data_IF_113076615226
#
_entry.id   IF_113076615226
#
_cell.length_a   1.000
_cell.length_b   1.000
_cell.length_c   1.000
_cell.angle_alpha   90.00
_cell.angle_beta   90.00
_cell.angle_gamma   90.00
#
_symmetry.space_group_name_H-M   'P 1'
#
loop_
_entity.id
_entity.type
_entity.pdbx_description
1 polymer ?
#
# COMPACT_ATOMS: atom_id res chain seq x y z
N UNK A 1 13.80 -6.38 42.57
CA UNK A 1 12.73 -6.93 41.55
C UNK A 1 12.03 -5.43 41.63
N UNK A 2 12.09 -4.59 40.13
CA UNK A 2 12.11 -3.23 40.36
C UNK A 2 10.38 -3.70 39.67
N UNK A 3 9.65 -3.10 40.23
CA UNK A 3 8.19 -3.40 39.76
C UNK A 3 7.80 -2.14 38.34
N UNK A 4 8.04 -2.49 37.18
CA UNK A 4 8.08 -1.76 36.00
C UNK A 4 6.00 -1.76 36.27
N UNK A 5 5.31 -0.47 36.18
CA UNK A 5 4.22 -0.10 35.71
C UNK A 5 4.27 -0.91 34.72
N UNK A 6 3.36 -2.09 34.87
CA UNK A 6 2.44 -2.93 34.27
C UNK A 6 0.97 -2.96 34.57
N UNK A 7 0.50 -2.15 33.09
CA UNK A 7 -1.47 -2.39 33.21
C UNK A 7 -2.19 -3.12 32.72
N UNK A 8 -2.61 -3.90 33.12
CA UNK A 8 -4.01 -5.01 32.41
C UNK A 8 -5.29 -3.91 32.17
N UNK A 9 -5.07 -3.92 30.81
CA UNK A 9 -6.50 -3.35 30.53
C UNK A 9 -7.44 -4.36 30.03
N UNK A 10 -9.27 -4.57 30.56
CA UNK A 10 -9.80 -5.45 29.97
C UNK A 10 -11.11 -4.82 29.79
N UNK A 11 -11.51 -3.62 29.70
CA UNK A 11 -12.37 -2.84 28.97
C UNK A 11 -12.67 -3.14 27.45
N UNK A 12 -13.70 -2.77 27.00
CA UNK A 12 -13.76 -3.38 25.47
C UNK A 12 -13.36 -1.98 24.77
N UNK A 13 -13.08 -0.58 25.50
CA UNK A 13 -12.56 0.17 25.05
C UNK A 13 -11.87 1.03 26.45
N UNK A 14 -10.93 2.26 26.03
CA UNK A 14 -10.00 3.22 26.75
C UNK A 14 -9.28 3.76 26.53
N UNK A 15 -8.44 4.27 27.23
CA UNK A 15 -7.52 5.51 26.57
C UNK A 15 -5.75 5.00 27.09
N UNK A 16 -4.96 5.30 26.65
CA UNK A 16 -3.41 5.11 27.45
C UNK A 16 -2.55 6.15 27.15
N UNK A 17 -2.63 6.75 28.19
CA UNK A 17 -1.43 8.12 27.74
C UNK A 17 -0.31 7.94 29.13
N UNK A 18 0.58 8.54 28.70
CA UNK A 18 1.93 9.15 29.81
C UNK A 18 1.89 10.11 30.80
N UNK A 19 1.02 10.26 31.19
CA UNK A 19 0.42 11.32 32.37
C UNK A 19 0.50 12.40 32.09
N UNK A 20 -0.08 13.47 33.01
CA UNK A 20 -0.07 14.55 32.74
C UNK A 20 1.33 15.39 32.48
N UNK A 21 1.37 16.58 31.75
CA UNK A 21 3.01 17.15 31.24
C UNK A 21 4.11 16.20 30.10
N UNK A 22 5.15 16.62 30.36
CA UNK A 22 6.04 15.71 29.98
C UNK A 22 6.69 14.36 30.84
N UNK A 23 6.69 13.44 29.92
CA UNK A 23 7.17 12.15 30.31
C UNK A 23 8.12 12.18 31.03
N UNK A 24 8.45 10.93 31.79
CA UNK A 24 9.51 11.10 32.59
C UNK A 24 10.31 10.47 31.68
N UNK A 25 11.69 11.01 31.88
CA UNK A 25 13.19 10.27 31.42
C UNK A 25 13.43 8.91 31.86
N UNK A 26 14.24 7.88 31.17
CA UNK A 26 14.53 6.39 31.88
C UNK A 26 13.27 5.70 32.30
N UNK A 27 12.43 6.04 32.22
CA UNK A 27 11.43 5.42 32.47
C UNK A 27 11.10 3.91 31.31
N UNK A 28 10.62 2.98 31.46
CA UNK A 28 9.65 1.66 31.14
C UNK A 28 8.26 1.57 31.68
N UNK A 29 7.22 1.52 30.39
CA UNK A 29 6.03 1.33 31.13
C UNK A 29 5.42 0.24 29.93
N UNK A 30 4.28 -0.83 30.40
CA UNK A 30 4.08 -1.47 29.42
C UNK A 30 2.51 -1.29 29.72
N UNK A 31 1.64 -1.70 29.00
CA UNK A 31 0.38 -1.61 28.90
C UNK A 31 0.10 -2.96 27.85
N UNK A 32 -1.21 -4.05 28.86
CA UNK A 32 -1.88 -4.75 28.43
C UNK A 32 -3.28 -4.89 27.90
N UNK A 33 -3.20 -4.47 26.88
CA UNK A 33 -4.69 -4.92 26.54
C UNK A 33 -4.95 -6.32 26.45
N UNK A 34 -6.07 -6.59 27.02
CA UNK A 34 -6.51 -8.46 26.97
C UNK A 34 -8.23 -8.54 26.44
N UNK A 35 -8.52 -8.48 25.45
CA UNK A 35 -9.52 -8.49 24.66
C UNK A 35 -10.25 -9.97 24.53
N UNK A 36 -9.51 -11.14 24.97
CA UNK A 36 -9.78 -12.62 24.95
C UNK A 36 -11.06 -12.96 25.62
N UNK A 37 -11.68 -12.40 26.05
CA UNK A 37 -12.88 -12.89 26.67
C UNK A 37 -13.86 -12.17 26.31
N UNK A 38 -13.99 -10.72 25.35
CA UNK A 38 -14.81 -10.41 24.95
C UNK A 38 -15.46 -10.94 23.55
N UNK A 39 -15.09 -12.33 23.18
CA UNK A 39 -15.46 -13.15 22.39
C UNK A 39 -17.07 -13.35 22.41
N UNK A 40 -18.35 -12.29 22.71
CA UNK A 40 -19.53 -12.23 22.83
C UNK A 40 -20.23 -12.85 23.46
N UNK A 41 -21.09 -12.47 24.56
CA UNK A 41 -21.45 -12.97 25.75
C UNK A 41 -23.23 -13.52 25.19
N UNK A 42 -23.20 -12.28 23.63
CA UNK A 42 -24.70 -12.58 23.05
C UNK A 42 -24.27 -13.52 21.75
N UNK A 43 -23.50 -14.53 21.39
CA UNK A 43 -22.45 -15.27 20.54
C UNK A 43 -22.92 -16.62 21.10
N UNK A 44 -23.53 -16.91 22.09
CA UNK A 44 -23.04 -18.49 22.74
C UNK A 44 -23.96 -19.42 22.30
N UNK A 45 -24.54 -19.40 20.43
CA UNK A 45 -25.63 -20.08 19.81
C UNK A 45 -24.73 -20.49 18.32
N UNK A 46 -23.86 -19.78 18.59
CA UNK A 46 -22.90 -20.43 16.90
C UNK A 46 -22.30 -21.45 17.05
N UNK A 47 -22.23 -22.36 16.62
CA UNK A 47 -21.94 -24.10 16.45
C UNK A 47 -20.50 -23.89 15.83
N UNK A 48 -19.75 -22.61 15.88
CA UNK A 48 -17.73 -22.17 15.29
C UNK A 48 -17.12 -22.04 16.27
N UNK A 49 -15.97 -22.47 15.55
CA UNK A 49 -14.69 -21.66 16.15
C UNK A 49 -14.72 -20.35 16.68
N UNK A 50 -14.83 -19.81 17.74
CA UNK A 50 -14.87 -18.57 17.76
C UNK A 50 -13.27 -17.61 17.48
N UNK A 51 -13.48 -16.75 16.85
CA UNK A 51 -12.27 -16.04 16.38
C UNK A 51 -12.10 -14.81 17.42
N UNK A 52 -11.22 -14.69 17.55
CA UNK A 52 -10.37 -14.03 18.68
C UNK A 52 -10.46 -12.43 18.70
N UNK A 53 -11.00 -11.46 19.23
CA UNK A 53 -11.68 -10.15 18.99
C UNK A 53 -10.00 -9.53 18.45
N UNK A 54 -10.85 -8.25 17.96
CA UNK A 54 -9.89 -7.44 17.38
C UNK A 54 -9.18 -6.16 17.72
N UNK A 55 -8.25 -5.56 18.48
CA UNK A 55 -8.13 -4.65 19.03
C UNK A 55 -7.66 -3.41 18.24
N UNK A 56 -8.45 -2.58 18.14
CA UNK A 56 -7.78 -0.95 17.15
C UNK A 56 -7.14 -0.42 18.17
N UNK A 57 -6.20 0.64 17.63
CA UNK A 57 -5.76 1.37 18.69
C UNK A 57 -5.43 2.99 17.64
N UNK A 58 -5.84 3.92 18.23
CA UNK A 58 -5.70 4.87 17.43
C UNK A 58 -5.13 6.14 18.40
N UNK A 59 -4.23 6.78 17.61
CA UNK A 59 -2.83 7.75 18.33
C UNK A 59 -3.57 9.22 17.67
N UNK A 60 -4.08 9.52 19.29
CA UNK A 60 -4.73 10.65 19.41
C UNK A 60 -3.93 11.82 19.20
N UNK A 61 -2.59 11.75 20.09
CA UNK A 61 -1.71 12.65 19.97
C UNK A 61 -0.33 11.81 20.04
N UNK A 62 0.59 12.39 19.72
CA UNK A 62 2.09 12.16 19.69
C UNK A 62 3.24 12.69 19.41
N UNK A 63 3.89 12.33 20.45
CA UNK A 63 5.16 13.42 20.94
C UNK A 63 6.44 12.86 21.30
N UNK A 64 7.50 12.29 20.88
CA UNK A 64 8.65 11.42 21.81
C UNK A 64 9.63 11.78 21.25
N UNK A 65 10.94 11.91 21.75
CA UNK A 65 12.88 11.95 21.08
C UNK A 65 12.68 11.40 20.28
N UNK A 66 12.40 12.14 19.10
CA UNK A 66 12.82 11.42 17.47
C UNK A 66 14.03 10.64 17.49
N UNK A 67 13.90 9.26 17.31
CA UNK A 67 14.94 8.15 17.18
C UNK A 67 15.26 7.51 18.52
N UNK A 68 15.06 7.94 19.61
CA UNK A 68 15.47 7.67 21.05
C UNK A 68 14.47 7.22 21.72
N UNK A 69 13.23 7.83 21.62
CA UNK A 69 12.01 7.47 22.52
C UNK A 69 10.99 6.41 21.82
N UNK A 70 10.69 5.24 22.02
CA UNK A 70 10.58 4.26 21.48
C UNK A 70 8.79 3.91 22.03
N UNK A 71 7.34 4.00 21.28
CA UNK A 71 6.65 3.00 21.62
C UNK A 71 6.38 1.36 20.87
N UNK A 72 6.59 0.77 21.19
CA UNK A 72 6.59 -0.45 20.50
C UNK A 72 5.09 -1.25 20.74
N UNK A 73 4.36 -1.61 20.04
CA UNK A 73 3.07 -2.62 19.80
C UNK A 73 3.16 -3.68 18.99
N UNK A 74 2.77 -4.64 20.05
CA UNK A 74 2.82 -6.21 19.73
C UNK A 74 1.54 -6.76 19.37
N UNK A 75 1.47 -7.89 18.63
CA UNK A 75 0.13 -9.19 18.38
C UNK A 75 0.11 -10.02 19.80
N UNK A 76 -0.16 -9.26 20.77
CA UNK A 76 0.01 -10.61 21.84
C UNK A 76 -0.47 -10.12 23.48
N UNK A 77 0.38 -11.25 24.57
CA UNK A 77 0.64 -10.57 25.54
C UNK A 77 1.85 -10.39 25.95
N UNK A 78 2.92 -11.02 24.87
CA UNK A 78 4.77 -10.59 25.60
C UNK A 78 5.07 -10.05 23.95
N UNK A 79 6.43 -9.58 24.30
CA UNK A 79 7.80 -8.78 23.68
C UNK A 79 7.74 -10.02 22.69
N UNK A 80 7.74 -11.11 22.56
CA UNK A 80 8.05 -12.14 21.72
C UNK A 80 7.02 -12.22 20.74
N UNK A 81 5.66 -11.58 20.99
CA UNK A 81 4.90 -11.88 20.12
C UNK A 81 5.01 -10.50 18.87
N UNK A 82 4.70 -10.87 17.68
CA UNK A 82 4.71 -10.76 16.67
C UNK A 82 4.35 -9.06 16.82
N UNK A 83 5.81 -8.23 16.48
CA UNK A 83 6.11 -7.00 16.40
C UNK A 83 5.14 -6.46 15.35
N UNK A 84 3.68 -5.02 15.54
CA UNK A 84 3.02 -4.57 14.75
C UNK A 84 3.45 -2.93 14.82
N UNK A 85 4.02 -2.34 15.00
CA UNK A 85 4.61 -1.20 14.85
C UNK A 85 5.41 -0.32 15.89
N UNK A 86 6.39 0.24 15.49
CA UNK A 86 7.18 1.21 16.79
C UNK A 86 7.33 2.65 16.22
N UNK A 87 6.57 3.35 16.93
CA UNK A 87 6.82 5.05 17.24
C UNK A 87 7.25 5.82 17.69
N UNK A 88 8.29 7.00 16.84
CA UNK A 88 9.29 8.13 17.75
C UNK A 88 8.69 9.10 16.79
N UNK A 89 9.27 10.20 17.27
CA UNK A 89 8.94 11.56 16.84
C UNK A 89 7.59 12.32 17.29
N UNK A 90 7.18 13.23 16.14
CA UNK A 90 6.37 14.23 16.45
C UNK A 90 5.11 13.74 15.03
N UNK A 91 3.84 14.02 15.66
CA UNK A 91 2.73 14.10 15.07
C UNK A 91 2.81 15.36 14.42
N UNK A 92 2.93 16.27 14.91
CA UNK A 92 2.81 17.92 14.99
C UNK A 92 4.03 18.92 15.45
N UNK A 93 4.47 19.42 14.09
CA UNK A 93 5.99 20.53 14.19
C UNK A 93 5.57 21.52 13.10
N UNK A 94 5.19 22.72 13.67
CA UNK A 94 4.82 23.71 13.19
C UNK A 94 3.47 23.73 11.87
N UNK A 95 4.01 23.92 11.25
CA UNK A 95 3.38 23.93 9.91
C UNK A 95 2.69 22.30 9.07
N UNK A 96 3.76 21.18 10.00
CA UNK A 96 3.85 19.75 9.40
C UNK A 96 3.05 18.90 10.34
N UNK A 97 2.21 18.65 9.85
CA UNK A 97 0.80 18.03 10.71
C UNK A 97 1.39 16.79 9.66
N UNK A 98 1.21 15.30 10.54
CA UNK A 98 0.74 14.01 10.16
C UNK A 98 -0.70 14.02 10.11
N UNK A 99 -1.55 14.66 9.10
CA UNK A 99 -2.84 14.12 8.97
C UNK A 99 -3.75 12.70 9.59
N UNK A 100 -2.71 12.11 9.65
CA UNK A 100 -3.43 10.31 9.90
C UNK A 100 -1.84 9.67 10.01
N UNK A 101 -1.86 8.84 11.23
CA UNK A 101 -1.24 7.98 12.14
C UNK A 101 -1.92 6.63 11.30
N UNK A 102 -1.34 5.75 10.21
CA UNK A 102 -1.73 4.64 10.26
C UNK A 102 -2.41 3.52 11.62
N UNK A 103 -3.93 3.24 11.84
CA UNK A 103 -4.32 2.47 12.49
C UNK A 103 -3.50 1.12 12.59
N UNK A 104 -3.19 1.03 14.49
CA UNK A 104 -2.55 -0.42 14.16
C UNK A 104 -3.97 -1.48 14.74
N UNK A 105 -3.81 -2.74 14.38
CA UNK A 105 -4.30 -3.81 14.48
C UNK A 105 -3.89 -4.94 15.14
N UNK A 106 -4.63 -5.08 16.29
CA UNK A 106 -3.56 -6.77 16.56
C UNK A 106 -5.01 -7.31 16.76
N UNK A 107 -4.93 -8.96 16.30
CA UNK A 107 -5.84 -10.10 15.97
C UNK A 107 -5.82 -10.80 16.74
N UNK A 108 -4.61 -11.08 17.99
CA UNK A 108 -4.53 -12.44 18.36
C UNK A 108 -5.90 -12.42 19.76
N UNK A 109 -6.47 -11.56 19.87
CA UNK A 109 -7.08 -10.76 21.20
C UNK A 109 -6.68 -9.90 22.17
N UNK A 110 -5.33 -9.91 21.89
CA UNK A 110 -4.62 -9.47 23.28
C UNK A 110 -3.30 -8.02 22.24
N UNK A 111 -3.43 -6.96 23.05
CA UNK A 111 -2.39 -6.04 22.78
C UNK A 111 -1.31 -5.56 23.50
N UNK A 112 -0.30 -6.09 23.71
CA UNK A 112 1.10 -5.38 24.17
C UNK A 112 1.64 -4.27 23.99
N UNK A 113 1.23 -3.07 24.22
CA UNK A 113 2.14 -2.01 24.27
C UNK A 113 3.13 -1.73 25.37
N UNK A 114 4.53 -1.30 24.83
CA UNK A 114 5.39 -1.24 25.46
C UNK A 114 6.42 0.22 25.58
N UNK A 115 6.29 1.27 25.84
CA UNK A 115 6.77 2.47 25.95
C UNK A 115 8.19 2.46 26.49
N UNK A 116 9.47 3.23 26.00
CA UNK A 116 11.08 2.80 26.34
C UNK A 116 11.37 4.60 26.05
N UNK A 117 11.96 5.14 27.30
CA UNK A 117 12.63 6.73 27.51
C UNK A 117 13.86 6.21 27.42
N UNK A 118 14.93 6.92 27.31
CA UNK A 118 16.24 6.99 27.30
C UNK A 118 16.34 8.06 28.41
N UNK A 119 17.96 8.43 28.94
CA UNK A 119 17.70 9.21 30.20
C UNK A 119 18.39 10.84 29.75
N UNK A 120 17.81 11.14 28.72
CA UNK A 120 17.30 12.67 28.23
C UNK A 120 16.03 12.80 27.32
N UNK A 121 16.22 14.21 27.71
CA UNK A 121 14.73 14.97 26.31
C UNK A 121 13.40 14.14 26.56
N UNK A 122 12.60 15.08 27.62
CA UNK A 122 11.40 14.56 27.33
C UNK A 122 10.28 15.50 26.59
N UNK A 123 8.90 15.02 26.25
CA UNK A 123 8.07 15.71 25.40
C UNK A 123 6.63 15.77 26.01
N UNK A 124 5.81 15.96 25.18
CA UNK A 124 4.00 16.06 26.04
C UNK A 124 3.81 14.31 25.72
N UNK A 125 4.46 13.55 25.29
CA UNK A 125 4.33 12.02 25.14
C UNK A 125 3.01 11.71 24.18
N UNK A 126 2.24 10.73 24.40
CA UNK A 126 0.90 9.77 23.87
C UNK A 126 -0.17 10.12 24.42
N UNK A 127 -1.06 10.08 23.47
CA UNK A 127 -2.79 9.54 24.26
C UNK A 127 -3.14 9.03 22.90
N UNK A 128 -3.49 7.65 23.31
CA UNK A 128 -3.80 6.29 22.16
C UNK A 128 -5.38 5.88 23.12
N UNK A 129 -6.10 5.92 21.95
CA UNK A 129 -7.77 5.38 22.19
C UNK A 129 -7.27 4.00 21.58
N UNK A 130 -8.16 2.87 22.50
CA UNK A 130 -8.64 1.75 22.33
C UNK A 130 -9.79 1.17 22.26
N UNK A 131 -10.24 0.19 20.95
CA UNK A 131 -11.82 -0.52 21.10
C UNK A 131 -11.62 -1.37 20.51
N UNK A 132 -12.25 -2.42 20.95
CA UNK A 132 -12.33 -3.92 20.77
C UNK A 132 -13.62 -4.48 19.84
N UNK A 133 -12.79 -4.82 18.57
CA UNK A 133 -14.39 -5.12 17.86
C UNK A 133 -14.67 -4.00 16.78
N UNK A 134 -14.28 -2.89 17.12
CA UNK A 134 -14.82 -1.67 16.44
C UNK A 134 -14.27 -1.63 14.84
N UNK A 135 -15.33 -0.33 14.59
CA UNK A 135 -15.14 -0.25 13.30
C UNK A 135 -13.94 0.73 12.67
N UNK A 136 -12.92 0.77 11.48
CA UNK A 136 -12.61 1.59 10.92
C UNK A 136 -13.30 2.76 11.17
N UNK A 137 -12.55 4.16 11.75
CA UNK A 137 -13.06 5.19 11.71
C UNK A 137 -12.32 6.60 11.12
N UNK A 138 -12.55 7.62 11.14
CA UNK A 138 -11.72 9.22 10.83
C UNK A 138 -11.94 9.74 11.92
N UNK A 139 -13.04 9.50 13.09
CA UNK A 139 -13.14 10.60 14.52
C UNK A 139 -13.72 8.88 15.51
N UNK A 140 -12.68 9.37 16.33
CA UNK A 140 -13.09 7.89 17.37
C UNK A 140 -13.75 7.38 17.78
N UNK A 141 -15.02 8.53 18.36
CA UNK A 141 -16.16 8.53 18.82
C UNK A 141 -17.20 8.02 18.02
N UNK A 142 -16.77 7.64 16.56
CA UNK A 142 -18.00 7.56 15.82
C UNK A 142 -17.22 5.91 15.24
N UNK A 143 -18.26 5.02 15.01
CA UNK A 143 -18.13 3.26 13.98
C UNK A 143 -18.76 3.98 12.84
N UNK A 144 -17.38 3.82 11.75
CA UNK A 144 -17.67 3.92 10.59
C UNK A 144 -17.72 5.07 9.52
N UNK A 145 -17.10 5.70 10.36
CA UNK A 145 -17.00 7.72 10.60
C UNK A 145 -18.39 8.36 10.35
N UNK A 146 -19.38 7.49 10.85
CA UNK A 146 -21.06 7.99 10.68
C UNK A 146 -21.78 7.63 9.73
N UNK A 147 -21.18 6.98 8.42
CA UNK A 147 -21.72 6.80 7.52
C UNK A 147 -21.96 5.16 7.18
N UNK A 148 -22.22 4.37 8.00
CA UNK A 148 -22.15 3.09 7.78
C UNK A 148 -22.87 2.31 8.85
N UNK A 149 -23.02 1.06 8.88
CA UNK A 149 -22.92 -0.10 9.76
C UNK A 149 -21.96 -1.02 10.07
N UNK A 150 -21.81 -0.97 11.37
CA UNK A 150 -20.36 -1.37 11.93
C UNK A 150 -21.20 -2.84 12.18
N UNK A 151 -20.26 -4.19 11.49
CA UNK A 151 -20.65 -5.46 11.92
C UNK A 151 -19.66 -6.45 12.01
N UNK A 152 -18.82 -6.66 12.92
CA UNK A 152 -17.27 -7.31 13.35
C UNK A 152 -16.43 -6.70 12.58
N UNK A 153 -16.13 -5.35 12.92
CA UNK A 153 -15.23 -4.59 12.32
C UNK A 153 -14.87 -4.47 11.25
N UNK A 154 -15.98 -4.61 10.08
CA UNK A 154 -16.28 -4.11 9.41
C UNK A 154 -17.39 -3.22 8.81
N UNK A 155 -16.80 -1.92 7.94
CA UNK A 155 -18.57 -1.23 7.88
C UNK A 155 -18.83 -1.85 6.53
N UNK A 156 -20.16 -1.58 6.57
CA UNK A 156 -21.17 -1.95 5.47
C UNK A 156 -21.87 -0.31 5.65
N UNK A 157 -21.05 0.40 4.25
CA UNK A 157 -21.06 2.02 4.31
C UNK A 157 -22.84 2.36 3.90
N UNK A 158 -23.13 3.16 3.93
CA UNK A 158 -24.33 4.36 3.02
C UNK A 158 -23.97 4.42 2.07
N UNK A 159 -25.13 4.45 0.83
CA UNK A 159 -24.66 4.79 -0.40
C UNK A 159 -24.27 5.50 -1.00
N UNK A 160 -24.30 6.84 0.15
CA UNK A 160 -22.90 7.81 -0.39
C UNK A 160 -21.70 8.19 -0.41
N UNK A 161 -21.21 6.60 0.67
CA UNK A 161 -19.46 6.63 1.05
C UNK A 161 -19.16 5.34 0.62
N UNK A 162 -18.01 5.08 0.64
CA UNK A 162 -16.84 4.62 0.83
C UNK A 162 -15.73 4.27 1.55
N UNK A 163 -15.10 3.33 0.91
CA UNK A 163 -13.88 3.18 1.79
C UNK A 163 -13.88 2.51 2.66
N UNK A 164 -13.00 1.72 3.43
CA UNK A 164 -12.95 1.17 4.87
C UNK A 164 -13.54 1.84 5.60
N UNK A 165 -13.40 2.80 6.27
CA UNK A 165 -14.36 3.69 7.05
C UNK A 165 -15.24 4.59 7.15
N UNK A 166 -16.19 4.05 5.43
CA UNK A 166 -17.29 5.32 4.99
C UNK A 166 -16.79 6.18 5.05
N UNK A 167 -15.90 6.72 4.81
CA UNK A 167 -15.18 8.42 4.94
C UNK A 167 -15.12 8.94 3.89
N UNK A 168 -15.48 8.18 2.75
CA UNK A 168 -14.75 8.23 1.18
C UNK A 168 -16.51 9.05 0.47
N UNK A 169 -16.54 10.34 0.29
CA UNK A 169 -17.49 10.58 -0.31
C UNK A 169 -17.64 9.75 -1.59
N UNK A 170 -18.97 8.78 -2.38
CA UNK A 170 -18.76 8.56 -3.81
C UNK A 170 -18.79 9.80 -4.77
N UNK A 171 -19.49 10.63 -4.30
CA UNK A 171 -19.15 12.31 -5.30
C UNK A 171 -18.46 13.16 -4.12
N UNK A 172 -17.11 13.45 -4.34
CA UNK A 172 -16.92 14.52 -3.18
C UNK A 172 -17.88 15.63 -3.54
N UNK A 173 -17.66 16.76 -2.73
CA UNK A 173 -18.00 18.39 -3.24
C UNK A 173 -19.17 18.21 -4.00
N UNK A 174 -20.45 16.98 -3.58
CA UNK A 174 -21.51 16.99 -4.80
C UNK A 174 -21.12 17.46 -6.13
N UNK A 175 -19.94 17.03 -7.42
CA UNK A 175 -19.76 17.05 -8.51
C UNK A 175 -19.51 18.76 -9.01
N UNK A 176 -19.76 19.29 -7.59
CA UNK A 176 -19.72 20.85 -7.85
C UNK A 176 -20.52 21.39 -8.84
N UNK A 177 -22.08 20.76 -8.45
CA UNK A 177 -23.26 20.78 -9.00
C UNK A 177 -24.16 22.28 -8.80
N UNK A 178 -23.21 22.93 -7.68
CA UNK A 178 -23.73 24.07 -7.23
C UNK A 178 -23.08 25.45 -7.84
N UNK A 179 -22.24 24.88 -8.97
CA UNK A 179 -21.44 25.80 -10.32
C UNK A 179 -21.99 25.11 -11.53
N UNK A 180 -23.09 23.97 -11.80
CA UNK A 180 -23.21 23.45 -12.96
C UNK A 180 -22.07 22.50 -13.36
N UNK A 181 -21.15 22.44 -13.20
CA UNK A 181 -20.08 21.25 -13.32
C UNK A 181 -20.46 20.21 -13.67
N UNK A 182 -21.00 19.77 -12.41
CA UNK A 182 -21.25 17.90 -12.73
C UNK A 182 -22.44 17.85 -12.37
N UNK A 183 -23.00 16.64 -12.33
CA UNK A 183 -23.92 16.04 -11.68
C UNK A 183 -23.25 14.23 -11.20
N UNK A 184 -23.77 14.06 -9.86
CA UNK A 184 -23.65 12.65 -9.12
C UNK A 184 -24.19 11.88 -9.25
N UNK A 185 -23.33 10.58 -10.72
CA UNK A 185 -24.09 9.49 -10.89
C UNK A 185 -24.30 8.55 -9.93
N UNK A 186 -25.53 7.89 -9.41
CA UNK A 186 -25.62 7.23 -8.10
C UNK A 186 -25.30 5.81 -8.76
N UNK A 187 -25.40 5.53 -9.98
CA UNK A 187 -25.49 4.01 -10.65
C UNK A 187 -24.22 3.84 -10.66
N UNK A 188 -23.13 4.83 -11.31
CA UNK A 188 -21.90 4.10 -11.77
C UNK A 188 -21.17 5.11 -10.15
N UNK A 189 -21.37 5.50 -9.17
CA UNK A 189 -20.46 6.01 -8.02
C UNK A 189 -20.04 6.76 -7.99
N UNK A 190 -19.86 7.98 -9.29
CA UNK A 190 -18.87 8.90 -9.80
C UNK A 190 -19.43 10.34 -10.37
N UNK A 191 -19.04 11.07 -10.35
CA UNK A 191 -18.92 12.46 -10.86
C UNK A 191 -19.11 12.04 -12.22
N UNK A 192 -20.21 12.77 -12.82
CA UNK A 192 -20.08 13.37 -14.51
C UNK A 192 -20.07 14.60 -14.61
N UNK A 193 -18.84 14.62 -15.12
CA UNK A 193 -18.76 16.44 -15.37
C UNK A 193 -18.96 16.90 -16.71
N UNK A 194 -19.59 17.98 -16.84
CA UNK A 194 -19.87 18.87 -17.40
C UNK A 194 -18.84 19.29 -18.46
N UNK A 195 -18.94 19.62 -20.17
CA UNK A 195 -18.17 19.59 -21.11
C UNK A 195 -17.12 21.08 -20.37
N UNK A 196 -16.03 20.83 -20.38
CA UNK A 196 -14.79 21.51 -20.02
C UNK A 196 -14.50 21.71 -18.28
N UNK A 197 -15.36 20.47 -18.04
CA UNK A 197 -14.29 20.38 -16.33
C UNK A 197 -14.28 19.12 -16.51
N UNK A 198 -13.29 18.72 -15.49
CA UNK A 198 -12.83 17.18 -15.08
C UNK A 198 -12.50 17.12 -13.66
N UNK A 199 -11.64 15.97 -13.40
CA UNK A 199 -11.63 15.85 -11.55
C UNK A 199 -12.53 15.06 -10.76
N UNK A 200 -12.43 14.04 -10.07
CA UNK A 200 -13.11 13.18 -9.08
C UNK A 200 -14.54 14.09 -8.56
N UNK A 201 -14.49 15.35 -8.62
CA UNK A 201 -15.50 16.49 -8.27
C UNK A 201 -15.60 17.43 -9.39
N UNK A 202 -15.07 17.17 -10.56
CA UNK A 202 -15.79 18.18 -10.95
C UNK A 202 -15.04 19.70 -10.96
N UNK A 203 -14.30 20.24 -10.27
CA UNK A 203 -14.11 21.89 -10.07
C UNK A 203 -12.76 21.47 -10.51
N UNK A 204 -12.38 21.35 -11.78
CA UNK A 204 -11.01 21.08 -12.10
C UNK A 204 -11.45 21.55 -13.70
N UNK A 205 -10.44 22.58 -14.14
CA UNK A 205 -11.00 22.89 -15.75
C UNK A 205 -9.91 21.57 -16.63
N UNK A 206 -10.59 20.78 -17.82
CA UNK A 206 -9.72 19.97 -18.52
C UNK A 206 -8.14 21.24 -19.02
N UNK A 207 -8.28 22.32 -19.49
CA UNK A 207 -7.06 22.79 -19.41
C UNK A 207 -5.44 22.31 -18.13
N UNK A 208 -5.87 22.57 -17.20
CA UNK A 208 -5.47 21.92 -15.71
C UNK A 208 -5.22 19.88 -16.01
N UNK A 209 -4.18 19.58 -16.20
CA UNK A 209 -3.76 17.82 -16.25
C UNK A 209 -4.20 18.05 -14.52
N UNK A 210 -4.96 16.53 -15.05
CA UNK A 210 -5.71 15.69 -13.74
C UNK A 210 -5.03 13.95 -13.32
N UNK A 211 -4.92 13.67 -12.20
CA UNK A 211 -5.20 12.24 -12.08
C UNK A 211 -6.32 11.99 -12.31
N UNK A 212 -6.59 10.84 -13.34
CA UNK A 212 -7.78 9.94 -12.95
C UNK A 212 -7.67 8.32 -12.29
N UNK A 213 -7.90 7.58 -11.67
CA UNK A 213 -8.17 6.20 -11.33
C UNK A 213 -9.02 5.89 -12.84
N UNK A 214 -7.87 4.99 -13.87
CA UNK A 214 -8.85 4.43 -15.49
C UNK A 214 -8.95 3.10 -14.47
N UNK A 215 -10.78 3.52 -14.39
CA UNK A 215 -11.56 2.11 -13.73
C UNK A 215 -11.34 1.06 -15.03
N UNK A 216 -11.43 0.00 -14.77
CA UNK A 216 -11.37 -1.33 -16.26
C UNK A 216 -13.48 -1.46 -16.04
N UNK A 217 -13.89 -0.18 -15.82
CA UNK A 217 -15.02 -0.30 -15.41
C UNK A 217 -16.53 -1.17 -16.41
N UNK A 218 -16.94 -1.82 -15.43
CA UNK A 218 -18.00 -2.65 -15.60
C UNK A 218 -18.15 -3.20 -17.03
N UNK A 219 -17.28 -3.22 -18.16
CA UNK A 219 -16.77 -4.13 -19.11
C UNK A 219 -17.16 -5.44 -18.39
N UNK A 220 -17.29 -6.34 -18.84
CA UNK A 220 -17.84 -7.27 -18.70
C UNK A 220 -16.44 -8.24 -18.84
N UNK A 221 -14.91 -7.97 -18.96
CA UNK A 221 -13.70 -8.00 -19.14
C UNK A 221 -13.01 -8.36 -18.45
N UNK A 222 -11.75 -8.72 -18.43
CA UNK A 222 -10.56 -9.24 -17.65
C UNK A 222 -10.17 -8.24 -16.98
N UNK A 223 -9.49 -8.36 -15.63
CA UNK A 223 -8.23 -7.28 -14.45
C UNK A 223 -7.69 -7.82 -14.74
N UNK A 224 -6.04 -7.38 -14.45
CA UNK A 224 -5.01 -8.44 -14.03
C UNK A 224 -5.31 -8.23 -12.49
N UNK A 225 -4.33 -9.39 -11.77
CA UNK A 225 -4.53 -9.15 -10.66
C UNK A 225 -3.37 -7.85 -9.96
N UNK A 226 -4.00 -7.09 -8.83
CA UNK A 226 -2.83 -5.85 -7.96
C UNK A 226 -1.29 -6.75 -8.22
N UNK A 227 -0.54 -5.58 -8.82
CA UNK A 227 1.06 -6.30 -8.54
C UNK A 227 2.13 -5.29 -8.33
N UNK A 228 2.44 -5.57 -7.76
CA UNK A 228 3.67 -4.66 -7.15
C UNK A 228 5.41 -5.21 -7.74
N UNK A 229 6.32 -3.96 -7.84
CA UNK A 229 7.49 -4.44 -8.64
C UNK A 229 7.69 -4.99 -10.08
N UNK A 230 6.38 -4.68 -10.78
CA UNK A 230 6.63 -4.99 -12.23
C UNK A 230 7.29 -3.52 -13.11
N UNK A 231 7.64 -4.50 -14.69
CA UNK A 231 8.15 -3.48 -15.45
C UNK A 231 6.95 -2.99 -16.25
N UNK A 232 6.96 -1.47 -16.50
CA UNK A 232 6.33 -1.19 -17.65
C UNK A 232 7.18 -0.72 -18.89
N UNK A 233 6.06 -0.84 -19.94
CA UNK A 233 6.64 -0.14 -20.94
C UNK A 233 5.38 0.39 -22.35
N UNK A 234 5.40 1.60 -23.35
CA UNK A 234 4.47 1.77 -23.62
C UNK A 234 4.66 1.65 -25.24
N UNK A 235 4.31 1.13 -25.83
CA UNK A 235 4.76 0.99 -27.72
C UNK A 235 3.15 1.36 -28.16
N UNK A 236 3.03 2.18 -28.94
CA UNK A 236 1.84 2.93 -29.10
C UNK A 236 0.62 3.25 -28.66
N UNK A 237 -0.33 2.76 -28.64
CA UNK A 237 -1.61 2.42 -27.87
C UNK A 237 -1.63 1.73 -26.85
N UNK A 238 -0.61 0.99 -26.51
CA UNK A 238 -0.54 -0.03 -25.49
C UNK A 238 0.55 -0.30 -24.66
N UNK A 239 -0.46 -0.25 -23.55
CA UNK A 239 0.52 -0.56 -22.25
C UNK A 239 1.56 -2.08 -21.41
N UNK A 240 1.94 -1.95 -21.74
CA UNK A 240 2.70 -3.51 -21.31
C UNK A 240 3.44 -3.49 -19.77
N UNK A 241 2.27 -4.43 -18.86
CA UNK A 241 3.05 -4.48 -17.40
C UNK A 241 3.83 -6.02 -18.08
N UNK A 242 4.55 -5.94 -17.33
CA UNK A 242 5.75 -7.04 -17.40
C UNK A 242 6.47 -7.50 -16.25
N UNK A 243 6.21 -8.48 -15.73
CA UNK A 243 6.84 -9.74 -14.69
C UNK A 243 5.53 -8.64 -13.49
N UNK A 244 6.47 -8.55 -12.09
CA UNK A 244 5.76 -8.64 -10.52
C UNK A 244 5.77 -9.75 -10.22
N UNK A 245 4.96 -9.22 -8.94
CA UNK A 245 4.91 -9.84 -7.81
C UNK A 245 3.15 -9.77 -7.40
N UNK A 246 2.10 -10.99 -7.42
CA UNK A 246 0.87 -10.86 -7.15
C UNK A 246 0.32 -11.56 -6.28
N UNK A 247 1.53 -12.17 -5.02
CA UNK A 247 1.10 -13.15 -4.61
C UNK A 247 0.82 -14.42 -4.34
N UNK A 248 1.07 -15.12 -5.54
CA UNK A 248 0.71 -16.16 -6.25
C UNK A 248 -0.48 -16.02 -7.26
N UNK A 249 -1.10 -15.10 -7.29
CA UNK A 249 -2.12 -14.76 -7.82
C UNK A 249 -1.73 -14.15 -8.95
N UNK A 250 -0.51 -14.00 -10.10
CA UNK A 250 -0.36 -13.25 -11.45
C UNK A 250 -0.65 -15.02 -12.42
N UNK A 251 -1.08 -15.08 -12.96
CA UNK A 251 -1.54 -16.30 -14.10
C UNK A 251 -0.56 -15.92 -15.63
N UNK A 252 -0.21 -14.96 -16.02
CA UNK A 252 0.65 -14.45 -16.75
C UNK A 252 2.12 -13.34 -15.96
N UNK A 253 3.19 -13.41 -17.01
CA UNK A 253 4.06 -12.39 -16.97
C UNK A 253 3.62 -11.27 -17.62
N UNK A 254 3.39 -11.11 -18.85
CA UNK A 254 2.38 -9.76 -19.47
C UNK A 254 1.16 -10.13 -19.73
N UNK A 255 0.58 -8.48 -19.27
CA UNK A 255 -0.59 -8.18 -19.30
C UNK A 255 -0.35 -6.67 -20.46
N UNK A 256 -1.56 -6.73 -21.13
CA UNK A 256 -1.89 -5.39 -22.15
C UNK A 256 -3.06 -4.66 -21.47
N UNK A 257 -3.03 -3.43 -21.73
CA UNK A 257 -4.29 -2.39 -21.49
C UNK A 257 -4.46 -1.91 -23.06
N UNK A 258 -5.12 -1.44 -24.01
CA UNK A 258 -5.46 -0.50 -25.13
C UNK A 258 -5.69 0.53 -24.75
N UNK A 259 -5.22 1.86 -24.68
CA UNK A 259 -5.94 2.98 -24.61
C UNK A 259 -6.99 3.29 -25.23
N UNK A 260 -7.43 2.50 -26.52
CA UNK A 260 -8.11 3.17 -27.39
C UNK A 260 -9.11 2.55 -27.07
N UNK A 261 -9.48 0.90 -27.08
CA UNK A 261 -10.10 0.52 -26.22
C UNK A 261 -10.85 0.23 -24.97
N UNK A 262 -9.58 0.45 -24.12
CA UNK A 262 -9.74 0.80 -22.53
C UNK A 262 -10.33 -0.53 -21.65
N UNK A 263 -9.05 -1.78 -22.35
CA UNK A 263 -9.59 -2.98 -22.24
C UNK A 263 -8.13 -3.64 -21.61
N UNK A 264 -8.04 -4.43 -20.54
CA UNK A 264 -7.09 -5.57 -20.58
C UNK A 264 -7.25 -6.59 -21.18
N UNK A 265 -5.78 -6.88 -21.71
CA UNK A 265 -5.55 -8.43 -22.94
C UNK A 265 -4.47 -9.25 -21.67
N UNK A 266 -4.38 -10.63 -21.70
CA UNK A 266 -3.16 -11.05 -21.55
C UNK A 266 -2.35 -11.39 -22.99
N UNK A 267 -1.28 -11.67 -23.16
CA UNK A 267 -0.72 -11.78 -24.43
C UNK A 267 -0.53 -12.68 -24.49
N UNK A 268 -1.21 -13.28 -25.57
CA UNK A 268 -1.09 -15.11 -26.21
C UNK A 268 0.42 -14.90 -26.58
N UNK A 269 1.61 -15.78 -26.19
CA UNK A 269 2.88 -16.01 -26.51
C UNK A 269 2.60 -17.52 -27.21
N UNK A 270 2.31 -17.35 -28.53
CA UNK A 270 2.21 -19.01 -29.45
C UNK A 270 3.68 -19.38 -29.22
N UNK A 271 4.87 -19.10 -28.48
CA UNK A 271 5.83 -20.10 -28.77
C UNK A 271 6.77 -20.35 -27.52
N UNK A 272 7.27 -21.49 -26.66
CA UNK A 272 8.53 -21.61 -26.06
C UNK A 272 10.15 -20.84 -26.93
N UNK A 273 10.72 -20.02 -26.19
CA UNK A 273 11.13 -20.11 -24.72
C UNK A 273 10.34 -18.50 -24.50
N UNK A 274 9.95 -18.85 -23.09
CA UNK A 274 8.65 -17.51 -22.56
C UNK A 274 9.55 -17.50 -21.22
N UNK A 275 9.96 -16.60 -20.42
CA UNK A 275 10.55 -15.90 -19.35
C UNK A 275 9.88 -16.43 -18.03
N UNK A 276 10.39 -17.21 -16.93
CA UNK A 276 9.90 -17.18 -15.74
C UNK A 276 9.59 -16.26 -15.02
N UNK A 277 8.37 -15.97 -14.34
CA UNK A 277 7.94 -15.00 -13.89
C UNK A 277 8.77 -14.66 -11.96
N UNK A 278 8.66 -13.33 -12.62
CA UNK A 278 9.58 -12.86 -11.66
C UNK A 278 9.37 -11.29 -11.44
N UNK A 279 10.19 -10.94 -10.38
CA UNK A 279 9.55 -9.35 -10.25
C UNK A 279 10.86 -8.55 -9.74
N UNK A 280 10.57 -7.12 -10.11
CA UNK A 280 11.91 -6.49 -9.57
C UNK A 280 12.83 -6.60 -10.31
N UNK A 281 12.61 -6.86 -11.77
CA UNK A 281 13.29 -6.87 -13.28
C UNK A 281 13.18 -5.54 -13.94
N UNK A 282 13.85 -5.04 -14.36
CA UNK A 282 13.92 -3.43 -15.15
C UNK A 282 13.61 -3.74 -16.59
N UNK A 283 12.40 -2.79 -16.94
CA UNK A 283 12.08 -2.94 -18.68
C UNK A 283 12.50 -2.02 -19.26
N UNK A 284 12.68 -1.81 -20.73
CA UNK A 284 13.08 -0.64 -21.34
C UNK A 284 12.58 -1.49 -22.43
N UNK A 285 12.21 -0.03 -23.86
CA UNK A 285 11.37 -0.13 -25.38
C UNK A 285 12.26 0.34 -26.02
N UNK A 286 12.94 -0.60 -27.28
CA UNK A 286 14.40 -0.07 -28.10
C UNK A 286 13.38 -0.64 -29.26
N UNK A 287 13.12 0.55 -30.50
CA UNK A 287 12.79 0.05 -31.66
C UNK A 287 10.87 -0.90 -31.57
N UNK A 288 11.10 -1.80 -31.86
CA UNK A 288 9.36 -2.55 -31.75
C UNK A 288 9.48 -3.98 -30.68
N UNK A 289 10.89 -3.85 -29.60
CA UNK A 289 11.15 -4.46 -28.61
C UNK A 289 11.34 -4.06 -27.35
N UNK A 290 10.39 -4.78 -26.26
CA UNK A 290 10.71 -4.54 -25.34
C UNK A 290 11.68 -5.72 -24.35
N UNK A 291 12.68 -5.00 -24.32
CA UNK A 291 13.97 -5.77 -22.92
C UNK A 291 13.62 -5.95 -21.32
N UNK A 292 13.81 -6.94 -20.99
CA UNK A 292 13.88 -7.25 -19.75
C UNK A 292 14.67 -7.37 -18.99
N UNK A 293 15.76 -7.03 -18.08
CA UNK A 293 16.96 -7.06 -17.40
C UNK A 293 16.99 -7.69 -16.06
N UNK A 294 17.32 -8.93 -15.61
CA UNK A 294 17.02 -9.34 -14.17
C UNK A 294 15.79 -9.56 -13.69
N UNK A 295 16.04 -9.47 -11.97
CA UNK A 295 14.61 -9.71 -11.29
C UNK A 295 15.06 -11.12 -10.22
N UNK A 296 13.96 -11.38 -9.54
CA UNK A 296 14.34 -12.02 -8.87
C UNK A 296 13.25 -13.34 -9.46
N UNK A 297 13.51 -14.75 -9.50
CA UNK A 297 12.38 -15.62 -10.02
C UNK A 297 12.38 -16.37 -8.70
N UNK A 298 11.52 -16.98 -8.16
CA UNK A 298 10.90 -17.87 -7.20
C UNK A 298 11.56 -19.03 -7.17
N UNK A 299 12.61 -19.83 -5.94
CA UNK A 299 13.43 -20.88 -5.94
C UNK A 299 14.75 -20.54 -6.79
N UNK A 300 14.95 -19.75 -7.19
CA UNK A 300 16.32 -19.77 -8.17
C UNK A 300 17.20 -18.24 -7.63
N UNK A 301 16.27 -17.28 -6.83
CA UNK A 301 16.56 -15.90 -6.34
C UNK A 301 17.36 -14.85 -7.75
N UNK A 302 18.09 -14.24 -7.49
CA UNK A 302 18.46 -12.94 -8.25
C UNK A 302 19.13 -13.75 -9.58
N UNK A 303 18.06 -13.69 -10.90
CA UNK A 303 18.56 -13.94 -11.75
C UNK A 303 20.00 -12.22 -13.07
N UNK A 304 20.19 -12.56 -14.02
CA UNK A 304 21.14 -12.06 -14.57
C UNK A 304 20.59 -12.09 -15.88
N UNK A 305 19.74 -12.44 -16.31
CA UNK A 305 18.92 -12.80 -17.88
C UNK A 305 18.20 -11.76 -18.81
N UNK A 306 19.01 -11.72 -19.96
CA UNK A 306 18.19 -10.47 -20.60
C UNK A 306 17.24 -11.14 -21.59
N UNK A 307 16.07 -10.88 -21.77
CA UNK A 307 15.07 -11.70 -22.17
C UNK A 307 14.91 -10.09 -23.23
N UNK A 308 14.06 -10.05 -24.84
CA UNK A 308 13.57 -9.47 -25.52
C UNK A 308 11.73 -9.87 -25.87
N UNK A 309 10.94 -8.94 -26.04
CA UNK A 309 9.87 -9.10 -26.35
C UNK A 309 10.01 -8.28 -27.35
N UNK A 310 9.32 -9.31 -28.63
CA UNK A 310 8.90 -8.92 -30.07
C UNK A 310 7.53 -8.42 -29.41
N UNK A 311 7.17 -6.96 -30.22
CA UNK A 311 5.42 -6.34 -29.50
C UNK A 311 4.54 -6.87 -31.38
N UNK A 312 5.30 -7.21 -32.23
CA UNK A 312 5.16 -7.02 -33.43
C UNK A 312 4.06 -9.11 -33.61
N UNK A 313 4.97 -9.91 -33.52
CA UNK A 313 5.21 -10.97 -33.35
C UNK A 313 5.03 -11.86 -31.90
N UNK A 314 4.59 -10.84 -31.18
CA UNK A 314 4.18 -11.86 -29.68
C UNK A 314 5.32 -13.03 -29.11
N UNK A 315 6.14 -12.45 -29.33
CA UNK A 315 7.20 -13.65 -29.14
C UNK A 315 8.32 -13.25 -27.77
N UNK A 316 8.75 -14.14 -27.34
CA UNK A 316 9.97 -13.73 -26.48
C UNK A 316 11.63 -14.76 -26.85
N UNK A 317 12.35 -13.77 -27.03
CA UNK A 317 13.61 -13.80 -26.92
C UNK A 317 15.04 -14.33 -25.88
N UNK A 318 15.67 -15.30 -26.10
CA UNK A 318 16.87 -15.18 -24.49
C UNK A 318 17.95 -14.94 -25.43
N UNK A 319 18.20 -13.11 -24.87
CA UNK A 319 19.70 -12.77 -25.14
C UNK A 319 20.78 -13.00 -24.56
N UNK A 320 21.53 -13.92 -25.33
CA UNK A 320 23.08 -14.29 -24.90
C UNK A 320 23.80 -13.14 -24.69
N UNK A 321 24.19 -11.93 -23.95
CA UNK A 321 25.43 -11.31 -23.90
C UNK A 321 26.30 -11.85 -23.72
N UNK A 322 27.53 -11.46 -24.83
CA UNK A 322 29.09 -11.64 -25.02
C UNK A 322 29.52 -10.55 -23.92
N UNK A 323 29.71 -10.77 -22.14
CA UNK A 323 30.48 -10.09 -21.92
C UNK A 323 32.00 -10.90 -22.16
N UNK A 324 33.02 -9.53 -21.82
CA UNK A 324 34.39 -9.70 -21.96
C UNK A 324 34.88 -9.97 -20.61
N UNK A 325 36.04 -10.76 -20.76
CA UNK A 325 36.59 -11.53 -20.15
C UNK A 325 36.87 -10.45 -18.17
N UNK A 326 36.73 -11.24 -17.48
CA UNK A 326 36.89 -10.16 -16.08
C UNK A 326 38.18 -10.43 -15.98
N UNK A 327 39.09 -9.68 -15.78
CA UNK A 327 40.46 -9.40 -14.79
C UNK A 327 40.40 -9.46 -13.72
N UNK A 328 41.49 -10.00 -12.74
CA UNK A 328 41.00 -10.30 -11.54
C UNK A 328 41.05 -9.54 -10.53
N UNK A 329 41.45 -8.06 -11.31
CA UNK A 329 41.65 -7.18 -10.39
C UNK A 329 40.16 -6.02 -10.13
N UNK A 330 39.39 -6.64 -9.24
CA UNK A 330 38.60 -5.60 -8.64
C UNK A 330 37.66 -4.50 -9.17
N UNK A 331 37.26 -5.04 -10.01
CA UNK A 331 36.47 -4.25 -11.18
C UNK A 331 34.70 -5.07 -10.87
N UNK A 332 34.03 -4.57 -10.69
CA UNK A 332 32.59 -5.48 -10.83
C UNK A 332 32.52 -5.36 -12.47
N UNK A 333 32.71 -6.67 -13.55
CA UNK A 333 32.64 -6.98 -14.47
C UNK A 333 30.78 -6.99 -14.58
N UNK A 334 29.97 -6.33 -15.62
CA UNK A 334 28.82 -6.46 -16.17
C UNK A 334 28.74 -8.02 -17.04
N UNK A 335 27.43 -8.08 -17.19
CA UNK A 335 26.07 -8.00 -16.55
C UNK A 335 25.70 -8.69 -15.27
N UNK A 336 25.48 -8.21 -14.07
CA UNK A 336 25.53 -8.22 -12.56
C UNK A 336 23.70 -8.95 -12.40
N UNK A 337 23.78 -10.32 -12.10
CA UNK A 337 22.82 -10.69 -11.23
C UNK A 337 22.02 -9.59 -10.34
N UNK A 338 20.77 -8.63 -10.76
CA UNK A 338 20.31 -7.69 -10.86
C UNK A 338 18.78 -7.80 -10.31
N UNK A 339 18.23 -7.01 -8.95
CA UNK A 339 17.06 -6.81 -9.37
C UNK A 339 16.66 -5.39 -8.00
N UNK A 340 15.34 -4.71 -8.19
CA UNK A 340 15.25 -3.75 -7.92
C UNK A 340 15.70 -2.35 -8.33
N UNK A 341 16.37 -2.51 -9.69
CA UNK A 341 17.54 -1.40 -10.06
C UNK A 341 16.67 -1.06 -11.49
N UNK A 342 17.06 0.21 -11.94
CA UNK A 342 16.59 0.77 -13.13
C UNK A 342 17.16 0.85 -14.18
N UNK A 343 16.65 0.29 -15.53
CA UNK A 343 17.07 0.91 -17.08
C UNK A 343 16.63 2.11 -17.71
N UNK A 344 17.59 2.26 -18.66
CA UNK A 344 17.31 3.34 -19.46
C UNK A 344 18.12 3.26 -20.76
N UNK A 345 17.44 4.02 -21.74
CA UNK A 345 18.30 3.89 -23.00
C UNK A 345 18.75 4.97 -23.17
N UNK A 346 20.17 4.82 -23.57
CA UNK A 346 21.38 6.33 -24.22
C UNK A 346 21.29 5.96 -25.32
N UNK A 347 20.93 7.13 -26.24
CA UNK A 347 21.04 6.63 -27.79
C UNK A 347 22.22 7.65 -27.96
N UNK A 348 23.77 7.44 -28.28
CA UNK A 348 24.90 8.15 -29.06
C UNK A 348 24.29 8.67 -30.04
N UNK A 349 24.88 10.03 -29.86
CA UNK A 349 24.62 10.86 -31.19
C UNK A 349 25.56 10.66 -32.02
N UNK A 350 26.82 10.29 -31.86
CA UNK A 350 28.45 10.17 -32.79
C UNK A 350 28.20 9.72 -34.03
N UNK A 351 27.08 9.20 -34.73
CA UNK A 351 26.99 8.57 -35.72
C UNK A 351 25.69 9.40 -37.17
N UNK A 352 25.35 10.29 -36.75
CA UNK A 352 24.57 11.34 -37.61
C UNK A 352 25.47 12.56 -38.55
N UNK A 353 26.33 11.56 -39.30
CA UNK A 353 26.94 11.83 -40.45
C UNK A 353 26.27 11.68 -41.47
N UNK A 354 24.50 12.04 -41.46
CA UNK A 354 23.75 11.96 -42.55
C UNK A 354 22.90 12.92 -42.98
N UNK A 355 23.19 13.90 -43.34
CA UNK A 355 21.85 15.40 -43.60
C UNK A 355 20.49 15.11 -43.71
N UNK A 356 19.94 15.98 -43.44
CA UNK A 356 17.98 15.70 -43.27
C UNK A 356 17.02 15.38 -44.32
#
# INVERSE_FOLDING_TARGET
MILFPFFRLTEPSGSIHDGLGNYSIGVKCSWLIDAREHNSITDKVSDGPTQPSVIRLHLEEFATECGWDHLYVYDGDSVESPLLAVFSGLMYRKNFTIRRIPEVFAHSGSALLHFFSDDAYNMSGFNISYQVNACPTNDSSLNCSGNGDCWNGVCNCNSDFTGAACNIPRCPNYCSAHLGRGVCDKKQQRCICSTGYIGNDCSQTIAHGYWTAIDAGETEGFTPPGSASHGVAVFHDTLYVIAGESYGKAEALLYMYDFNGKVWETAHTESRPVPELRYGASTVIFGDKIFMYGGVIEGKGVCGELWAFDVSAKIWENITVKSEQCNDTYEMCGPLRSAGHTATIVTNYDQAGGSP
#
